data_IF_482985791487
#
_entry.id   IF_482985791487
#
_cell.length_a   1.000
_cell.length_b   1.000
_cell.length_c   1.000
_cell.angle_alpha   90.00
_cell.angle_beta   90.00
_cell.angle_gamma   90.00
#
_symmetry.space_group_name_H-M   'P 1'
#
loop_
_entity.id
_entity.type
_entity.pdbx_description
1 polymer ?
#
# COMPACT_ATOMS: atom_id res chain seq x y z
N UNK A 1 -22.45 -48.17 21.72
CA UNK A 1 -23.89 -47.40 21.34
C UNK A 1 -24.00 -46.24 21.93
N UNK A 2 -23.40 -45.02 21.09
CA UNK A 2 -24.03 -43.65 21.65
C UNK A 2 -24.04 -42.93 19.84
N UNK A 3 -24.99 -42.95 19.00
CA UNK A 3 -25.22 -42.31 17.86
C UNK A 3 -25.54 -40.86 18.34
N UNK A 4 -24.98 -40.09 18.01
CA UNK A 4 -25.41 -38.29 18.09
C UNK A 4 -25.04 -37.38 16.73
N UNK A 5 -25.87 -37.78 16.02
CA UNK A 5 -26.30 -36.81 14.93
C UNK A 5 -25.00 -35.69 14.33
N UNK A 6 -25.10 -35.96 12.63
CA UNK A 6 -24.64 -35.19 12.10
C UNK A 6 -25.84 -34.30 11.32
N UNK A 7 -25.34 -32.44 11.36
CA UNK A 7 -25.93 -32.21 10.90
C UNK A 7 -25.80 -32.07 8.99
N UNK A 8 -26.33 -32.17 8.32
CA UNK A 8 -26.31 -31.86 6.90
C UNK A 8 -26.91 -30.54 6.67
N UNK A 9 -25.80 -29.82 6.16
CA UNK A 9 -26.69 -28.02 5.98
C UNK A 9 -26.83 -28.01 3.95
N UNK A 10 -27.64 -28.59 3.17
CA UNK A 10 -27.91 -28.42 2.27
C UNK A 10 -28.32 -27.59 2.21
N UNK A 11 -27.28 -26.02 1.42
CA UNK A 11 -27.66 -24.90 0.89
C UNK A 11 -27.60 -25.15 -0.62
N UNK A 12 -29.07 -25.08 -1.28
CA UNK A 12 -29.53 -24.89 -2.70
C UNK A 12 -29.33 -23.47 -2.88
N UNK A 13 -28.15 -22.76 -3.16
CA UNK A 13 -28.35 -21.48 -3.51
C UNK A 13 -28.71 -21.20 -5.18
N UNK A 14 -30.09 -20.50 -5.46
CA UNK A 14 -30.36 -20.37 -6.90
C UNK A 14 -29.57 -19.19 -7.43
N UNK A 15 -29.05 -19.46 -8.43
CA UNK A 15 -28.07 -18.34 -8.98
C UNK A 15 -28.52 -16.67 -8.77
N UNK A 16 -27.57 -16.30 -7.98
CA UNK A 16 -27.37 -14.08 -7.91
C UNK A 16 -26.53 -14.32 -7.90
N UNK A 17 -25.41 -13.69 -8.36
CA UNK A 17 -23.89 -13.47 -8.24
C UNK A 17 -23.92 -12.27 -6.90
N UNK A 18 -23.62 -12.96 -5.91
CA UNK A 18 -23.43 -11.91 -4.21
C UNK A 18 -21.90 -11.09 -4.63
N UNK A 19 -21.30 -10.35 -4.55
CA UNK A 19 -20.06 -9.38 -4.40
C UNK A 19 -19.22 -10.21 -3.67
N UNK A 20 -17.94 -10.46 -4.30
CA UNK A 20 -16.78 -11.32 -3.22
C UNK A 20 -16.40 -10.87 -2.08
N UNK A 21 -17.30 -9.55 -1.56
CA UNK A 21 -16.78 -8.81 -0.41
C UNK A 21 -17.87 -8.72 0.50
N UNK A 22 -18.76 -9.62 0.16
CA UNK A 22 -19.75 -10.03 1.28
C UNK A 22 -19.58 -11.77 2.29
N UNK A 23 -19.38 -12.48 1.18
CA UNK A 23 -18.50 -13.85 1.33
C UNK A 23 -17.30 -13.64 2.70
N UNK A 24 -16.79 -12.73 2.60
CA UNK A 24 -15.85 -13.12 3.49
C UNK A 24 -16.56 -12.55 5.07
N UNK A 25 -17.10 -11.60 5.55
CA UNK A 25 -17.91 -10.83 6.59
C UNK A 25 -18.85 -11.86 7.05
N UNK A 26 -19.37 -12.43 6.17
CA UNK A 26 -19.92 -14.05 6.79
C UNK A 26 -20.14 -15.14 7.22
N UNK A 27 -18.68 -15.27 6.76
CA UNK A 27 -17.50 -16.29 7.19
C UNK A 27 -17.04 -15.77 8.83
N UNK A 28 -17.11 -14.80 9.11
CA UNK A 28 -16.50 -14.29 10.00
C UNK A 28 -17.79 -14.25 11.71
N UNK A 29 -18.85 -14.13 10.87
CA UNK A 29 -20.09 -13.60 12.01
C UNK A 29 -20.79 -14.68 12.41
N UNK A 30 -20.39 -16.12 11.91
CA UNK A 30 -20.77 -17.45 12.80
C UNK A 30 -20.59 -17.53 14.23
N UNK A 31 -20.84 -17.66 15.14
CA UNK A 31 -20.19 -17.85 16.39
C UNK A 31 -19.76 -19.08 16.69
N UNK A 32 -19.55 -19.86 15.59
CA UNK A 32 -19.09 -21.66 15.37
C UNK A 32 -17.79 -21.31 15.21
N UNK A 33 -16.93 -22.28 16.54
CA UNK A 33 -15.80 -22.18 16.23
C UNK A 33 -14.77 -22.03 15.21
N UNK A 34 -13.89 -21.22 14.68
CA UNK A 34 -13.17 -21.62 13.39
C UNK A 34 -12.59 -22.71 13.39
N UNK A 35 -12.52 -23.86 14.22
CA UNK A 35 -11.89 -25.49 13.85
C UNK A 35 -13.34 -25.84 13.22
N UNK A 36 -14.68 -25.51 12.88
CA UNK A 36 -15.47 -26.76 12.38
C UNK A 36 -15.28 -26.21 10.53
N UNK A 37 -15.08 -24.98 10.58
CA UNK A 37 -14.67 -24.69 8.65
C UNK A 37 -13.71 -25.45 8.69
N UNK A 38 -12.40 -25.36 9.27
CA UNK A 38 -11.11 -25.70 9.18
C UNK A 38 -10.87 -27.49 9.16
N UNK A 39 -11.88 -28.26 9.52
CA UNK A 39 -11.36 -29.50 9.80
C UNK A 39 -11.41 -30.25 8.85
N UNK A 40 -12.34 -29.94 7.58
CA UNK A 40 -12.21 -30.92 6.13
C UNK A 40 -11.13 -30.49 5.57
N UNK A 41 -10.29 -31.65 5.68
CA UNK A 41 -9.31 -32.11 4.44
C UNK A 41 -9.18 -30.61 3.88
N UNK A 42 -8.21 -29.97 3.47
CA UNK A 42 -8.00 -28.80 1.97
C UNK A 42 -7.75 -29.27 1.33
N UNK A 43 -8.84 -29.80 0.45
CA UNK A 43 -9.00 -30.59 -1.02
C UNK A 43 -9.79 -29.37 -1.62
N UNK A 44 -9.26 -29.04 -3.27
CA UNK A 44 -10.37 -28.01 -4.18
C UNK A 44 -11.59 -28.86 -3.77
N UNK A 45 -12.50 -28.22 -3.94
CA UNK A 45 -13.72 -28.75 -3.80
C UNK A 45 -13.94 -28.51 -5.13
N UNK A 46 -14.30 -29.69 -5.93
CA UNK A 46 -14.64 -29.46 -7.64
C UNK A 46 -15.82 -28.37 -7.87
N UNK A 47 -17.38 -28.77 -7.13
CA UNK A 47 -18.26 -28.22 -6.93
C UNK A 47 -18.28 -26.24 -6.30
N UNK A 48 -16.91 -26.46 -6.36
CA UNK A 48 -17.51 -24.61 -5.90
C UNK A 48 -17.34 -24.07 -7.09
N UNK A 49 -17.52 -22.37 -6.79
CA UNK A 49 -17.68 -21.33 -8.31
C UNK A 49 -16.59 -20.68 -8.48
N UNK A 50 -15.38 -20.92 -7.10
CA UNK A 50 -13.95 -20.87 -7.12
C UNK A 50 -13.04 -21.49 -7.36
N UNK A 51 -11.76 -21.31 -8.29
CA UNK A 51 -10.97 -22.09 -8.83
C UNK A 51 -10.17 -22.81 -7.68
N UNK A 52 -9.15 -23.75 -7.87
CA UNK A 52 -8.25 -24.47 -7.10
C UNK A 52 -7.58 -23.06 -6.52
N UNK A 53 -7.14 -22.32 -7.72
CA UNK A 53 -6.02 -21.40 -6.88
C UNK A 53 -6.98 -20.03 -6.58
N UNK A 54 -7.92 -19.72 -6.46
CA UNK A 54 -8.88 -18.65 -5.36
C UNK A 54 -8.95 -19.56 -4.04
N UNK A 55 -9.14 -20.87 -4.45
CA UNK A 55 -9.79 -21.24 -2.95
C UNK A 55 -8.37 -21.39 -1.87
N UNK A 56 -7.12 -21.52 -2.54
CA UNK A 56 -6.14 -21.81 -2.28
C UNK A 56 -5.25 -20.37 -1.89
N UNK A 57 -5.51 -19.02 -2.96
CA UNK A 57 -5.70 -18.05 -2.24
C UNK A 57 -6.51 -17.14 -1.28
N UNK A 58 -7.52 -17.25 -0.75
CA UNK A 58 -8.60 -17.59 0.25
C UNK A 58 -7.88 -17.84 1.41
N UNK A 59 -7.42 -19.16 1.68
CA UNK A 59 -7.18 -19.59 2.61
C UNK A 59 -5.42 -19.35 3.30
N UNK A 60 -4.90 -18.85 2.40
CA UNK A 60 -3.14 -18.22 3.32
C UNK A 60 -3.81 -16.63 3.39
N UNK A 61 -4.72 -16.27 3.00
CA UNK A 61 -5.60 -14.55 3.43
C UNK A 61 -6.04 -14.32 4.72
N UNK A 62 -6.41 -15.69 4.50
CA UNK A 62 -6.87 -16.08 6.10
C UNK A 62 -6.32 -16.79 7.72
N UNK A 63 -4.83 -17.36 6.94
CA UNK A 63 -3.73 -17.80 7.71
C UNK A 63 -2.95 -16.60 7.94
N UNK A 64 -3.22 -15.41 7.32
CA UNK A 64 -2.07 -14.37 7.49
C UNK A 64 -3.14 -13.18 8.04
N UNK A 65 -4.12 -13.34 7.98
CA UNK A 65 -5.02 -12.88 8.94
C UNK A 65 -5.08 -13.20 10.78
N UNK A 66 -5.21 -14.65 11.15
CA UNK A 66 -4.81 -15.35 12.07
C UNK A 66 -3.95 -15.28 12.56
N UNK A 67 -2.62 -15.25 12.20
CA UNK A 67 -1.35 -14.76 12.41
C UNK A 67 -1.53 -13.67 13.23
N UNK A 68 -1.94 -12.20 12.12
CA UNK A 68 -2.13 -11.09 12.98
C UNK A 68 -2.86 -10.95 13.93
N UNK A 69 -3.79 -11.48 14.16
CA UNK A 69 -4.76 -11.53 15.14
C UNK A 69 -3.78 -12.58 16.57
N UNK A 70 -3.14 -13.18 16.64
CA UNK A 70 -2.05 -13.80 17.33
C UNK A 70 -2.39 -15.49 17.53
N UNK A 71 -3.06 -15.80 16.57
CA UNK A 71 -3.41 -16.84 16.71
C UNK A 71 -2.40 -18.47 15.99
N UNK A 72 -1.25 -17.71 16.39
CA UNK A 72 -0.13 -19.08 16.01
C UNK A 72 -0.18 -20.05 15.98
N UNK A 73 -0.70 -20.67 17.16
CA UNK A 73 -1.09 -22.29 17.22
C UNK A 73 -1.72 -22.71 15.80
N UNK A 74 -3.20 -22.41 15.53
CA UNK A 74 -3.76 -22.43 14.67
C UNK A 74 -3.03 -22.53 13.20
N UNK A 75 -2.28 -21.27 13.24
CA UNK A 75 -1.60 -20.93 11.84
C UNK A 75 -0.04 -22.35 11.52
N UNK A 76 0.08 -22.84 12.98
CA UNK A 76 0.97 -23.80 12.71
C UNK A 76 0.84 -25.18 12.08
N UNK A 77 -0.35 -25.27 12.82
CA UNK A 77 -0.82 -26.76 12.36
C UNK A 77 -1.73 -26.70 10.81
N UNK A 78 -1.85 -25.70 10.03
CA UNK A 78 -2.27 -25.29 8.80
C UNK A 78 -1.48 -25.17 8.23
N UNK A 79 0.12 -24.52 8.51
CA UNK A 79 1.29 -24.32 7.66
C UNK A 79 1.51 -26.49 7.21
N UNK A 80 1.52 -27.12 8.35
CA UNK A 80 2.02 -28.51 8.52
C UNK A 80 0.94 -29.13 7.38
N UNK A 81 -0.10 -29.01 7.40
CA UNK A 81 -1.15 -30.06 6.48
C UNK A 81 -1.08 -29.15 5.18
N UNK A 82 -0.85 -28.05 4.79
CA UNK A 82 -0.86 -27.76 3.15
C UNK A 82 0.54 -27.43 3.10
N UNK A 83 1.66 -27.96 3.89
CA UNK A 83 3.16 -28.14 3.04
C UNK A 83 2.90 -29.80 2.28
N UNK A 84 2.01 -30.64 2.98
CA UNK A 84 2.26 -31.95 1.84
C UNK A 84 0.98 -31.87 0.87
N UNK A 85 0.17 -31.36 0.73
CA UNK A 85 -0.74 -30.90 -0.74
C UNK A 85 0.83 -30.35 -2.12
N UNK A 86 -0.83 -30.51 -3.04
CA UNK A 86 -0.01 -30.39 -4.30
C UNK A 86 -1.16 -28.36 -4.64
N UNK A 87 0.13 -27.23 -3.59
CA UNK A 87 -0.52 -26.46 -4.27
C UNK A 87 -0.15 -25.83 -5.51
N UNK A 88 -0.80 -24.54 -5.99
CA UNK A 88 0.20 -24.20 -7.09
C UNK A 88 0.93 -23.10 -6.76
N UNK A 89 2.04 -22.55 -7.54
CA UNK A 89 3.41 -21.99 -7.59
C UNK A 89 3.15 -20.69 -6.23
N UNK A 90 2.28 -20.31 -7.17
CA UNK A 90 1.91 -18.68 -6.01
C UNK A 90 1.43 -19.18 -4.64
N UNK A 91 0.53 -20.42 -4.58
CA UNK A 91 0.54 -20.43 -3.27
C UNK A 91 1.71 -20.83 -2.44
N UNK A 92 2.71 -21.87 -2.75
CA UNK A 92 3.56 -22.51 -2.17
C UNK A 92 4.60 -21.19 -1.97
N UNK A 93 4.69 -19.64 -3.03
CA UNK A 93 5.51 -18.50 -2.59
C UNK A 93 4.78 -18.06 -1.69
N UNK A 94 3.51 -17.78 -1.61
CA UNK A 94 2.90 -17.48 -0.27
C UNK A 94 3.29 -18.17 1.09
N UNK A 95 2.80 -19.23 1.13
CA UNK A 95 3.25 -20.38 1.81
C UNK A 95 4.67 -20.13 2.60
N UNK A 96 5.63 -20.05 1.68
CA UNK A 96 7.02 -20.08 2.04
C UNK A 96 7.28 -18.52 2.81
N UNK A 97 6.69 -17.32 2.26
CA UNK A 97 6.74 -15.94 3.21
C UNK A 97 6.39 -16.30 4.46
N UNK A 98 4.74 -16.73 4.69
CA UNK A 98 4.08 -17.15 6.05
C UNK A 98 5.55 -17.74 6.86
N UNK A 99 5.73 -19.01 6.20
CA UNK A 99 6.80 -19.73 7.46
C UNK A 99 8.36 -19.40 7.42
N UNK A 100 8.88 -18.58 6.32
CA UNK A 100 9.71 -17.73 6.82
C UNK A 100 9.67 -16.84 8.03
N UNK A 101 8.67 -16.11 7.66
CA UNK A 101 8.52 -15.17 9.06
C UNK A 101 8.21 -15.67 10.26
N UNK A 102 7.14 -16.76 10.60
CA UNK A 102 6.72 -17.37 11.75
C UNK A 102 7.81 -18.97 11.94
N UNK A 103 8.85 -19.40 11.26
CA UNK A 103 9.76 -20.36 11.71
C UNK A 103 10.73 -20.23 10.82
N UNK A 104 11.74 -19.01 11.12
CA UNK A 104 12.92 -19.35 10.37
C UNK A 104 13.45 -20.25 11.07
N UNK A 105 14.09 -21.05 9.85
CA UNK A 105 15.03 -22.11 10.46
C UNK A 105 14.68 -23.03 10.46
N UNK A 106 12.96 -23.91 10.34
CA UNK A 106 12.54 -24.79 10.48
C UNK A 106 12.62 -25.53 9.45
N UNK A 107 12.42 -27.30 9.79
CA UNK A 107 12.94 -28.21 9.07
C UNK A 107 11.85 -28.08 7.83
N UNK A 108 10.57 -27.30 8.32
CA UNK A 108 9.57 -27.64 7.51
C UNK A 108 9.53 -25.97 6.38
N UNK A 109 10.48 -24.78 6.35
CA UNK A 109 10.43 -23.91 5.36
C UNK A 109 11.75 -25.00 4.38
N UNK A 110 12.44 -25.64 5.44
CA UNK A 110 13.36 -26.18 4.05
C UNK A 110 12.97 -27.31 3.13
N UNK A 111 11.36 -27.92 3.45
CA UNK A 111 10.72 -28.61 2.99
C UNK A 111 10.09 -28.47 1.70
N UNK A 112 9.40 -26.67 2.37
CA UNK A 112 8.26 -25.98 1.29
C UNK A 112 9.79 -25.46 0.40
N UNK A 113 10.64 -25.00 1.16
CA UNK A 113 11.77 -24.50 -0.10
C UNK A 113 12.05 -25.80 -1.03
N UNK A 114 12.46 -26.66 -0.84
CA UNK A 114 12.57 -27.84 -1.39
C UNK A 114 11.53 -28.13 -3.11
N UNK A 115 10.34 -28.27 -2.29
CA UNK A 115 8.93 -28.24 -3.28
C UNK A 115 9.33 -26.73 -4.59
N UNK A 116 9.60 -25.93 -3.62
CA UNK A 116 9.28 -24.45 -4.62
C UNK A 116 10.64 -24.49 -5.67
N UNK A 117 11.59 -25.44 -5.37
CA UNK A 117 13.13 -25.46 -6.43
C UNK A 117 12.35 -26.42 -7.17
N UNK A 118 12.00 -27.87 -6.97
CA UNK A 118 11.67 -29.02 -7.81
C UNK A 118 10.76 -28.16 -9.09
N UNK A 119 9.45 -27.70 -8.09
CA UNK A 119 8.40 -26.75 -9.09
C UNK A 119 9.07 -25.92 -10.14
N UNK A 120 10.10 -24.46 -9.89
CA UNK A 120 11.01 -24.07 -10.79
C UNK A 120 11.94 -24.72 -11.34
N UNK A 121 11.99 -25.99 -11.04
CA UNK A 121 13.13 -27.22 -12.84
C UNK A 121 12.59 -27.32 -13.78
N UNK A 122 10.51 -27.49 -13.62
CA UNK A 122 9.82 -28.31 -14.25
C UNK A 122 9.01 -26.81 -15.29
N UNK A 123 9.21 -25.65 -14.50
CA UNK A 123 8.20 -24.94 -15.14
C UNK A 123 9.18 -23.41 -16.28
N UNK A 124 9.21 -23.51 -17.10
CA UNK A 124 9.94 -22.60 -18.23
C UNK A 124 9.78 -21.12 -18.12
N UNK A 125 8.09 -20.76 -17.97
CA UNK A 125 7.35 -19.95 -18.02
C UNK A 125 6.84 -19.81 -16.87
N UNK A 126 6.99 -18.48 -16.01
CA UNK A 126 6.69 -17.85 -15.18
C UNK A 126 5.69 -16.50 -15.79
N UNK A 127 4.45 -16.61 -14.92
CA UNK A 127 3.43 -15.55 -15.19
C UNK A 127 4.43 -14.04 -14.72
N UNK A 128 3.90 -12.67 -14.78
CA UNK A 128 4.50 -11.94 -14.63
C UNK A 128 4.24 -11.59 -12.52
N UNK A 129 2.87 -12.27 -12.55
CA UNK A 129 3.00 -12.52 -10.97
C UNK A 129 3.79 -13.11 -10.20
N UNK A 130 4.02 -14.45 -10.56
CA UNK A 130 5.13 -15.25 -10.01
C UNK A 130 6.37 -15.22 -10.05
N UNK A 131 6.66 -14.39 -11.43
CA UNK A 131 8.06 -13.79 -11.42
C UNK A 131 8.27 -12.84 -10.24
N UNK A 132 7.75 -12.08 -10.05
CA UNK A 132 7.88 -10.83 -9.45
C UNK A 132 7.79 -11.38 -7.80
N UNK A 133 6.98 -12.17 -7.10
CA UNK A 133 6.65 -13.09 -5.97
C UNK A 133 8.43 -14.03 -5.77
N UNK A 134 8.49 -14.65 -6.85
CA UNK A 134 10.07 -14.99 -6.99
C UNK A 134 11.24 -14.66 -6.53
N UNK A 135 10.80 -13.73 -7.31
CA UNK A 135 12.43 -12.56 -7.23
C UNK A 135 12.31 -11.69 -6.04
N UNK A 136 11.12 -11.18 -5.22
CA UNK A 136 11.53 -10.74 -3.95
C UNK A 136 11.81 -11.74 -2.71
N UNK A 137 10.94 -12.87 -3.25
CA UNK A 137 10.71 -14.21 -1.78
C UNK A 137 12.09 -14.69 -2.06
N UNK A 138 12.10 -15.45 -3.36
CA UNK A 138 13.08 -16.40 -3.28
C UNK A 138 14.85 -16.14 -4.07
N UNK A 139 14.73 -15.26 -5.16
CA UNK A 139 15.69 -15.22 -5.81
C UNK A 139 16.09 -14.36 -6.62
N UNK A 140 16.79 -12.89 -6.25
CA UNK A 140 16.80 -12.08 -7.54
C UNK A 140 17.01 -12.38 -9.10
N UNK A 141 17.40 -13.33 -9.30
CA UNK A 141 17.63 -14.32 -10.94
C UNK A 141 16.12 -14.00 -11.38
N UNK A 142 14.97 -14.22 -10.44
CA UNK A 142 13.75 -14.19 -11.12
C UNK A 142 13.11 -12.54 -11.60
N UNK A 143 13.70 -11.55 -10.90
CA UNK A 143 13.96 -10.39 -11.02
C UNK A 143 13.69 -9.54 -12.58
N UNK A 144 12.47 -9.35 -12.87
CA UNK A 144 12.44 -8.52 -14.10
C UNK A 144 13.55 -6.96 -13.77
N UNK A 145 13.99 -6.55 -14.92
CA UNK A 145 15.25 -5.88 -14.76
C UNK A 145 14.23 -4.11 -14.02
N UNK A 146 13.45 -3.59 -14.22
CA UNK A 146 12.63 -3.07 -13.25
C UNK A 146 12.82 -3.26 -11.62
N UNK A 147 13.06 -4.53 -11.04
CA UNK A 147 12.85 -5.17 -9.84
C UNK A 147 14.10 -5.41 -9.24
N UNK A 148 14.84 -5.19 -10.07
CA UNK A 148 16.62 -5.53 -9.66
C UNK A 148 17.22 -3.61 -9.79
N UNK A 149 16.64 -2.63 -10.54
CA UNK A 149 17.05 -1.89 -10.19
C UNK A 149 17.09 -0.89 -8.79
N UNK A 150 18.29 -1.18 -8.70
CA UNK A 150 18.96 0.06 -7.87
C UNK A 150 18.24 1.23 -7.00
N UNK A 151 17.45 1.27 -6.41
CA UNK A 151 16.37 2.42 -5.90
C UNK A 151 17.69 3.86 -5.88
N UNK A 152 17.50 4.60 -7.09
CA UNK A 152 18.65 5.27 -6.84
C UNK A 152 17.87 7.07 -6.60
N UNK A 153 18.02 7.70 -5.86
CA UNK A 153 17.48 8.92 -5.69
C UNK A 153 17.85 9.84 -6.91
N UNK A 154 16.47 10.83 -7.07
CA UNK A 154 16.77 11.89 -8.19
C UNK A 154 18.07 12.60 -8.08
N UNK A 155 18.77 13.31 -8.95
CA UNK A 155 19.40 14.18 -9.45
C UNK A 155 18.66 15.31 -9.03
N UNK A 156 19.79 16.48 -8.38
CA UNK A 156 18.82 18.20 -8.37
C UNK A 156 18.40 18.43 -9.43
N UNK A 157 18.61 18.35 -10.43
CA UNK A 157 17.95 18.74 -12.23
C UNK A 157 17.03 18.19 -12.30
N UNK A 158 16.62 16.59 -12.11
CA UNK A 158 15.42 16.01 -12.02
C UNK A 158 14.36 16.14 -11.18
N UNK A 159 14.56 16.70 -9.59
CA UNK A 159 14.03 17.13 -8.75
C UNK A 159 13.08 18.32 -9.39
N UNK A 160 14.06 19.54 -9.81
CA UNK A 160 13.97 20.39 -10.08
C UNK A 160 13.03 20.66 -11.68
N UNK A 161 13.28 19.73 -12.62
CA UNK A 161 12.69 20.20 -14.01
C UNK A 161 11.46 18.91 -13.45
N UNK A 162 10.86 17.99 -12.73
CA UNK A 162 9.29 17.16 -11.95
C UNK A 162 8.66 18.34 -11.13
N UNK A 163 9.47 19.11 -10.50
CA UNK A 163 8.36 20.40 -9.44
C UNK A 163 8.28 21.43 -11.07
N UNK A 164 9.05 22.22 -11.95
CA UNK A 164 8.69 23.18 -12.59
C UNK A 164 7.96 23.18 -13.64
N UNK A 165 8.14 21.57 -13.84
CA UNK A 165 7.58 21.27 -15.35
C UNK A 165 6.15 20.90 -15.18
N UNK A 166 5.14 20.79 -16.28
CA UNK A 166 3.74 20.18 -15.92
C UNK A 166 3.52 19.21 -17.17
N UNK A 167 3.27 17.90 -16.40
CA UNK A 167 3.02 16.48 -17.88
C UNK A 167 1.70 16.80 -17.94
N UNK A 168 1.47 16.45 -19.38
CA UNK A 168 0.54 16.48 -20.38
C UNK A 168 -0.13 15.22 -19.59
N UNK A 169 -1.34 15.44 -19.07
CA UNK A 169 -2.43 14.57 -18.60
C UNK A 169 -3.65 14.54 -19.08
N UNK A 170 -3.98 15.33 -20.05
CA UNK A 170 -5.06 15.38 -21.03
C UNK A 170 -5.84 14.12 -21.52
N UNK A 171 -4.76 13.02 -21.89
CA UNK A 171 -5.14 11.56 -22.05
C UNK A 171 -5.40 10.46 -21.22
N UNK A 172 -5.16 10.91 -19.78
CA UNK A 172 -5.52 10.02 -18.90
C UNK A 172 -6.87 10.67 -18.41
N UNK A 173 -7.72 9.21 -18.24
CA UNK A 173 -8.86 8.71 -17.72
C UNK A 173 -9.71 10.94 -18.50
N UNK A 174 -9.77 10.75 -19.59
CA UNK A 174 -10.38 11.59 -20.85
C UNK A 174 -9.95 12.95 -19.87
N UNK A 175 -8.60 13.54 -19.09
CA UNK A 175 -8.22 14.68 -19.10
C UNK A 175 -8.45 15.15 -17.44
N UNK A 176 -9.30 14.12 -16.56
CA UNK A 176 -9.61 14.23 -15.65
C UNK A 176 -8.80 14.53 -14.26
N UNK A 177 -7.86 14.78 -14.78
CA UNK A 177 -6.32 14.50 -13.71
C UNK A 177 -5.40 16.16 -14.47
N UNK A 178 -5.74 16.65 -15.61
CA UNK A 178 -5.07 17.63 -16.49
C UNK A 178 -5.06 19.03 -15.21
N UNK A 179 -6.23 19.43 -14.98
CA UNK A 179 -5.78 20.87 -14.81
C UNK A 179 -6.47 20.48 -12.65
N UNK A 180 -5.51 19.93 -12.10
CA UNK A 180 -5.70 19.50 -11.06
C UNK A 180 -4.66 19.55 -10.26
N UNK A 181 -4.65 19.57 -8.98
CA UNK A 181 -3.39 20.10 -8.49
C UNK A 181 -2.71 19.48 -7.99
N UNK A 182 -1.19 19.28 -8.04
CA UNK A 182 0.25 18.47 -7.78
C UNK A 182 0.85 18.19 -6.54
N UNK A 183 0.78 17.60 -5.54
CA UNK A 183 1.87 17.34 -4.59
C UNK A 183 2.56 16.81 -4.55
N UNK A 184 3.65 17.31 -4.00
CA UNK A 184 4.94 17.00 -3.50
C UNK A 184 5.43 16.65 -2.93
N UNK A 185 5.69 15.38 -1.92
CA UNK A 185 6.09 15.03 -0.99
C UNK A 185 7.88 14.31 -0.60
N UNK A 186 8.42 15.19 -0.42
CA UNK A 186 10.25 14.72 -0.32
C UNK A 186 10.17 14.56 0.94
N UNK A 187 11.31 13.26 0.74
CA UNK A 187 11.52 11.99 1.93
C UNK A 187 12.89 11.91 2.06
N UNK A 188 13.11 11.64 3.54
CA UNK A 188 14.66 10.98 3.82
C UNK A 188 14.19 9.12 3.16
N UNK A 189 14.81 8.70 2.53
CA UNK A 189 14.80 6.96 2.08
C UNK A 189 14.55 6.17 3.38
N UNK A 190 15.45 6.30 4.80
CA UNK A 190 14.59 5.41 5.42
C UNK A 190 13.27 5.52 6.24
N UNK A 191 13.06 6.89 5.77
CA UNK A 191 11.33 7.17 6.12
C UNK A 191 11.02 7.36 7.63
N UNK A 192 12.16 7.22 8.41
CA UNK A 192 12.00 7.10 10.07
C UNK A 192 11.78 8.86 10.68
N UNK A 193 11.84 9.55 10.05
CA UNK A 193 11.63 11.16 9.72
C UNK A 193 10.42 11.67 8.89
N UNK A 194 9.85 12.42 8.96
CA UNK A 194 8.84 13.62 8.50
C UNK A 194 9.34 14.15 7.51
N UNK A 195 8.40 13.31 6.15
CA UNK A 195 8.96 14.33 5.22
C UNK A 195 7.81 15.62 5.28
N UNK A 196 8.09 16.32 3.87
CA UNK A 196 7.92 17.64 3.49
C UNK A 196 7.01 17.80 2.54
N UNK A 197 5.90 18.28 2.42
CA UNK A 197 4.61 18.28 1.45
C UNK A 197 4.47 19.53 1.37
N UNK A 198 4.84 19.71 -0.81
CA UNK A 198 4.43 21.26 -0.66
C UNK A 198 3.26 20.46 -2.41
N UNK A 199 2.53 22.38 -2.81
CA UNK A 199 1.65 21.70 -3.77
C UNK A 199 1.71 22.95 -4.36
N UNK A 200 1.46 22.05 -5.71
CA UNK A 200 1.19 23.22 -7.08
C UNK A 200 -0.19 23.35 -7.39
N UNK A 201 -1.36 24.31 -7.47
CA UNK A 201 -2.32 24.62 -8.20
C UNK A 201 -2.90 24.20 -9.54
N UNK A 202 -3.88 23.53 -9.66
CA UNK A 202 -4.18 23.71 -11.06
C UNK A 202 -3.79 24.40 -12.10
N UNK A 203 -3.18 25.03 -12.54
CA UNK A 203 -2.30 25.87 -13.41
C UNK A 203 -1.01 25.55 -13.16
N UNK A 204 -0.71 25.23 -12.75
CA UNK A 204 1.01 24.30 -11.92
C UNK A 204 1.66 25.68 -11.62
N UNK A 205 1.04 26.85 -10.91
CA UNK A 205 1.82 27.80 -9.98
C UNK A 205 1.71 27.29 -8.67
N UNK A 206 3.08 27.40 -7.76
CA UNK A 206 2.99 27.35 -6.36
C UNK A 206 1.89 27.35 -5.59
N UNK A 207 1.49 26.66 -4.91
CA UNK A 207 0.22 27.39 -3.59
C UNK A 207 0.91 27.63 -2.55
N UNK A 208 0.64 29.34 -2.47
CA UNK A 208 0.84 29.77 -1.35
C UNK A 208 0.03 30.05 -0.49
N UNK A 209 0.75 30.52 1.03
CA UNK A 209 -0.49 30.66 2.23
C UNK A 209 -0.76 32.16 1.84
N UNK A 210 -1.45 32.34 2.76
CA UNK A 210 -2.01 33.79 2.78
C UNK A 210 -1.40 34.89 3.14
N UNK A 211 0.00 34.61 3.49
CA UNK A 211 1.10 35.87 3.85
C UNK A 211 1.83 35.71 2.59
N UNK A 212 1.56 34.99 1.29
CA UNK A 212 2.41 34.31 0.26
C UNK A 212 3.66 33.66 0.57
N UNK A 213 3.98 33.24 1.49
CA UNK A 213 4.84 32.05 1.72
C UNK A 213 4.43 30.88 0.97
N UNK A 214 5.37 29.63 0.49
CA UNK A 214 5.25 28.18 0.04
C UNK A 214 4.23 28.14 1.10
N UNK A 215 3.20 27.01 0.63
CA UNK A 215 2.25 26.19 1.52
C UNK A 215 3.07 25.11 1.67
N UNK A 216 3.13 24.92 2.66
CA UNK A 216 4.10 23.12 2.98
C UNK A 216 2.98 22.58 4.18
N UNK A 217 3.11 20.89 4.29
CA UNK A 217 2.45 20.31 5.26
C UNK A 217 3.40 19.39 5.87
N UNK A 218 3.67 19.08 7.00
CA UNK A 218 4.73 18.10 7.20
C UNK A 218 4.18 16.45 7.49
N UNK A 219 4.33 15.48 7.32
CA UNK A 219 3.93 14.36 7.05
C UNK A 219 4.21 13.16 7.20
N UNK A 220 4.14 11.72 7.45
CA UNK A 220 5.06 10.52 8.06
C UNK A 220 4.60 9.73 6.74
N UNK A 221 5.46 8.83 5.90
CA UNK A 221 5.38 8.03 5.24
C UNK A 221 5.60 6.35 6.04
N UNK A 222 6.40 6.36 7.58
CA UNK A 222 6.56 5.47 7.97
C UNK A 222 5.70 4.18 8.58
N UNK A 223 6.09 3.06 8.17
CA UNK A 223 5.42 1.86 8.64
C UNK A 223 5.66 1.51 10.11
N UNK A 224 4.55 1.45 10.61
CA UNK A 224 4.58 0.76 12.42
C UNK A 224 5.18 -0.48 12.38
N UNK A 225 5.80 -1.25 11.52
CA UNK A 225 5.92 -2.89 11.66
C UNK A 225 7.27 -2.09 11.05
N UNK A 226 7.78 -1.39 10.80
CA UNK A 226 9.39 -0.95 10.40
C UNK A 226 9.65 -1.96 8.92
N UNK A 227 8.54 -2.37 8.16
CA UNK A 227 8.67 -3.08 7.03
C UNK A 227 9.02 -2.27 5.55
N UNK A 228 9.73 -2.69 5.00
CA UNK A 228 10.14 -2.07 3.68
C UNK A 228 8.81 -1.53 2.41
N UNK A 229 9.24 -0.93 1.81
CA UNK A 229 8.06 -0.15 0.62
C UNK A 229 7.43 -1.79 -0.23
N UNK A 230 8.35 -2.74 -0.38
CA UNK A 230 8.14 -3.80 -1.24
C UNK A 230 7.39 -4.90 -0.12
N UNK A 231 7.08 -4.64 1.10
CA UNK A 231 6.27 -5.76 2.03
C UNK A 231 4.71 -5.11 2.42
N UNK A 232 3.77 -6.33 2.67
CA UNK A 232 2.84 -5.93 3.03
C UNK A 232 2.61 -4.96 4.12
N UNK A 233 1.59 -4.31 4.04
CA UNK A 233 2.17 -2.72 5.35
C UNK A 233 2.98 -2.36 5.41
N UNK A 234 4.55 -2.27 4.62
CA UNK A 234 5.34 -1.43 4.22
C UNK A 234 5.50 -0.32 4.34
N UNK A 235 6.25 0.53 4.62
CA UNK A 235 6.48 2.11 4.24
C UNK A 235 5.77 2.58 2.99
N UNK A 236 5.44 3.90 2.94
CA UNK A 236 4.91 4.16 1.52
C UNK A 236 5.44 4.33 0.36
N UNK A 237 5.74 3.49 -0.55
CA UNK A 237 6.88 3.95 -1.84
C UNK A 237 7.11 5.07 -2.29
N UNK A 238 8.19 5.03 -2.76
CA UNK A 238 8.25 6.93 -3.58
C UNK A 238 7.76 6.46 -5.11
N UNK A 239 7.26 7.18 -5.65
CA UNK A 239 6.58 7.16 -6.98
C UNK A 239 5.32 8.29 -6.87
N UNK A 240 4.58 7.59 -8.00
CA UNK A 240 3.60 8.41 -8.26
C UNK A 240 1.99 7.97 -8.20
N UNK A 241 1.26 8.52 -7.35
CA UNK A 241 -0.09 8.19 -7.16
C UNK A 241 -1.10 9.38 -7.89
N UNK A 242 -2.43 9.02 -8.03
CA UNK A 242 -3.26 9.96 -7.94
C UNK A 242 -3.81 9.98 -6.14
N UNK A 243 -4.57 11.24 -6.64
CA UNK A 243 -5.68 11.32 -5.74
C UNK A 243 -7.01 11.37 -5.73
N UNK A 244 -7.94 10.20 -5.59
CA UNK A 244 -8.96 9.82 -6.29
C UNK A 244 -10.36 10.44 -5.31
N UNK A 245 -10.16 11.53 -4.33
CA UNK A 245 -10.99 12.04 -3.74
C UNK A 245 -11.18 11.43 -2.51
N UNK A 246 -12.06 11.29 -1.79
CA UNK A 246 -11.69 11.23 -0.03
C UNK A 246 -12.59 9.76 0.23
N UNK A 247 -12.84 9.26 1.26
CA UNK A 247 -13.54 7.91 1.98
C UNK A 247 -14.39 8.29 2.06
N UNK A 248 -15.94 7.87 1.55
CA UNK A 248 -17.38 8.62 2.10
C UNK A 248 -17.51 9.07 3.45
N UNK A 249 -16.89 8.58 4.41
CA UNK A 249 -17.22 8.20 5.36
C UNK A 249 -16.14 9.15 6.61
N UNK A 250 -15.47 9.56 7.51
CA UNK A 250 -14.62 9.70 8.73
C UNK A 250 -14.92 8.42 9.86
N UNK A 251 -14.74 7.48 9.17
CA UNK A 251 -15.20 6.33 10.09
C UNK A 251 -14.10 5.51 10.97
N UNK A 252 -13.75 4.59 12.17
CA UNK A 252 -12.61 4.40 12.96
C UNK A 252 -12.04 5.52 13.16
N UNK A 253 -12.56 6.24 13.68
CA UNK A 253 -11.55 7.85 13.75
C UNK A 253 -10.54 7.41 15.18
N UNK A 254 -10.35 6.14 15.61
CA UNK A 254 -9.74 6.15 16.68
C UNK A 254 -8.07 5.38 15.93
N UNK A 255 -8.58 4.85 14.88
CA UNK A 255 -7.02 4.05 14.21
C UNK A 255 -6.89 5.81 12.71
N UNK A 256 -8.05 6.39 12.29
CA UNK A 256 -7.91 6.83 11.10
C UNK A 256 -7.99 8.88 11.33
N UNK A 257 -8.31 9.15 12.45
CA UNK A 257 -8.69 10.58 12.97
C UNK A 257 -10.28 10.92 12.65
N UNK A 258 -10.32 12.21 12.95
CA UNK A 258 -11.40 12.73 12.78
C UNK A 258 -12.15 13.21 11.42
N UNK A 259 -11.05 13.21 10.68
CA UNK A 259 -11.00 13.70 8.79
C UNK A 259 -11.26 12.89 8.44
N UNK A 260 -11.99 12.86 6.86
CA UNK A 260 -11.97 11.68 5.86
C UNK A 260 -10.60 12.17 5.43
N UNK A 261 -9.98 10.74 4.69
CA UNK A 261 -8.82 10.28 4.51
C UNK A 261 -8.83 10.35 2.90
N UNK A 262 -7.49 10.99 2.14
CA UNK A 262 -7.94 11.00 0.97
C UNK A 262 -7.29 9.82 0.72
N UNK A 263 -8.11 9.28 -0.81
CA UNK A 263 -7.63 8.14 -1.76
C UNK A 263 -6.35 8.21 -2.32
N UNK A 264 -5.47 7.42 -1.93
CA UNK A 264 -4.28 7.28 -2.86
C UNK A 264 -4.14 6.01 -3.78
N UNK A 265 -4.23 6.22 -5.23
CA UNK A 265 -4.02 4.85 -6.02
C UNK A 265 -2.64 5.20 -6.63
N UNK A 266 -2.65 4.03 -7.24
CA UNK A 266 -1.47 3.37 -7.82
C UNK A 266 -1.69 3.49 -9.19
N UNK A 267 -1.34 4.77 -10.39
CA UNK A 267 -1.39 4.12 -11.78
C UNK A 267 -1.09 2.78 -12.24
N UNK A 268 -2.28 2.35 -13.28
CA UNK A 268 -2.36 1.21 -13.60
C UNK A 268 -1.07 0.41 -14.36
N UNK A 269 -0.17 -0.74 -14.41
CA UNK A 269 0.29 -1.48 -15.12
C UNK A 269 0.23 -1.43 -16.67
N UNK A 270 0.68 -0.58 -17.18
CA UNK A 270 1.14 -0.80 -18.91
C UNK A 270 2.12 -1.38 -19.22
N UNK A 271 2.49 -1.71 -20.87
CA UNK A 271 3.73 -2.05 -21.38
C UNK A 271 4.13 -0.81 -21.65
N UNK A 272 5.92 -1.22 -20.93
CA UNK A 272 7.18 -0.50 -20.25
C UNK A 272 6.82 0.78 -19.66
N UNK A 273 6.24 0.51 -18.87
CA UNK A 273 5.09 1.73 -17.87
C UNK A 273 4.91 3.11 -18.55
N UNK A 274 4.70 2.94 -19.89
CA UNK A 274 4.30 4.01 -20.73
C UNK A 274 3.09 4.99 -19.76
N UNK A 275 2.28 4.95 -19.16
CA UNK A 275 1.72 5.51 -18.08
C UNK A 275 1.99 6.38 -17.16
N UNK A 276 3.13 5.76 -16.41
CA UNK A 276 3.82 6.19 -15.60
C UNK A 276 4.83 7.31 -15.95
N UNK A 277 5.47 6.98 -16.75
CA UNK A 277 6.38 7.71 -18.13
C UNK A 277 5.46 9.17 -18.31
N UNK A 278 4.07 9.04 -18.66
CA UNK A 278 3.25 10.19 -19.39
C UNK A 278 2.92 11.36 -18.07
N UNK A 279 3.38 10.83 -16.45
CA UNK A 279 3.11 11.33 -15.21
C UNK A 279 4.47 12.17 -15.49
N UNK A 280 5.53 12.02 -15.86
CA UNK A 280 6.79 12.56 -15.72
C UNK A 280 7.39 13.53 -16.97
N UNK A 281 8.44 14.32 -16.56
CA UNK A 281 8.63 15.16 -17.88
C UNK A 281 9.66 14.61 -18.63
N UNK A 282 9.82 14.44 -20.15
CA UNK A 282 10.47 13.96 -21.01
C UNK A 282 11.78 13.45 -20.16
N UNK A 283 12.81 14.71 -19.49
CA UNK A 283 14.00 14.19 -19.36
C UNK A 283 13.68 13.00 -18.24
N UNK A 284 12.97 12.61 -17.54
CA UNK A 284 13.00 11.54 -17.09
C UNK A 284 12.61 10.06 -17.37
N UNK A 285 12.31 9.87 -18.21
CA UNK A 285 11.91 9.03 -19.68
C UNK A 285 12.43 7.49 -18.50
N UNK A 286 14.34 7.60 -18.39
CA UNK A 286 14.59 6.41 -17.84
C UNK A 286 15.14 6.83 -16.41
N UNK A 287 14.51 7.82 -15.58
CA UNK A 287 14.65 7.86 -14.15
C UNK A 287 14.29 6.24 -13.56
N UNK A 288 14.49 6.25 -12.47
CA UNK A 288 14.47 5.05 -11.91
C UNK A 288 13.74 5.23 -9.90
N UNK A 289 13.93 6.42 -10.06
CA UNK A 289 13.76 7.14 -8.33
C UNK A 289 11.91 6.61 -7.83
N UNK A 290 11.26 6.44 -9.37
CA UNK A 290 9.45 6.36 -9.04
C UNK A 290 9.30 4.60 -8.88
N UNK A 291 10.10 3.80 -9.15
CA UNK A 291 9.61 2.85 -9.67
C UNK A 291 9.42 1.91 -8.53
N UNK A 292 9.35 2.67 -7.07
CA UNK A 292 9.07 1.50 -5.59
C UNK A 292 7.65 1.91 -5.39
N UNK A 293 6.62 2.35 -6.06
CA UNK A 293 5.43 2.89 -6.36
C UNK A 293 4.89 1.43 -7.95
N UNK A 294 6.35 1.03 -8.41
CA UNK A 294 5.30 0.25 -9.66
C UNK A 294 5.87 -1.25 -9.03
N UNK A 295 6.94 -1.13 -8.37
CA UNK A 295 7.38 -2.70 -7.25
C UNK A 295 5.55 -2.76 -6.77
N UNK A 296 5.72 -1.28 -5.99
CA UNK A 296 4.62 -2.33 -4.81
C UNK A 296 3.62 -2.43 -5.29
N UNK A 297 3.20 -1.94 -6.32
CA UNK A 297 1.45 -2.28 -7.21
C UNK A 297 1.70 -3.78 -7.58
N UNK A 298 2.92 -3.80 -8.41
CA UNK A 298 2.79 -5.52 -8.93
C UNK A 298 3.04 -6.12 -8.03
N UNK A 299 3.16 -5.81 -6.89
CA UNK A 299 3.29 -7.05 -5.43
C UNK A 299 1.66 -6.91 -4.78
N UNK A 300 0.47 -6.24 -5.33
CA UNK A 300 -0.47 -6.24 -4.81
C UNK A 300 -1.14 -5.40 -3.72
N UNK A 301 0.20 -4.47 -3.17
CA UNK A 301 -0.17 -3.51 -2.20
C UNK A 301 -1.25 -2.41 -2.97
N UNK A 302 -1.99 -2.16 -1.58
CA UNK A 302 -3.13 -1.27 -2.29
C UNK A 302 -3.52 -0.30 -0.97
N UNK A 303 -4.64 0.12 -0.91
CA UNK A 303 -5.95 0.80 0.10
C UNK A 303 -4.78 1.81 0.65
N UNK A 304 -3.66 2.63 -0.20
CA UNK A 304 -2.86 3.57 0.10
C UNK A 304 -4.10 4.94 0.78
N UNK A 305 -3.95 5.59 1.77
CA UNK A 305 -4.09 6.41 2.54
C UNK A 305 -3.67 7.83 3.03
N UNK A 306 -3.87 9.05 2.48
CA UNK A 306 -3.33 10.12 3.24
C UNK A 306 -4.89 10.47 4.64
N UNK A 307 -4.31 10.29 5.92
CA UNK A 307 -4.94 10.52 7.04
C UNK A 307 -4.31 10.98 8.55
N UNK A 308 -5.45 11.32 9.42
CA UNK A 308 -4.62 11.96 10.52
C UNK A 308 -4.95 10.20 11.48
N UNK A 309 -4.07 10.76 12.60
CA UNK A 309 -4.69 9.52 13.38
C UNK A 309 -5.51 9.92 14.82
N UNK A 310 -6.07 9.39 15.23
CA UNK A 310 -6.57 9.23 16.48
C UNK A 310 -6.09 8.74 18.41
N UNK A 311 -4.83 7.61 17.41
CA UNK A 311 -3.46 7.31 18.19
C UNK A 311 -2.63 8.32 18.32
N UNK A 312 -2.07 8.19 19.86
CA UNK A 312 -1.06 9.09 20.13
C UNK A 312 0.30 8.68 19.96
N UNK A 313 1.37 9.38 19.63
CA UNK A 313 2.32 8.87 20.06
C UNK A 313 3.11 9.13 20.89
N UNK A 314 3.27 8.67 22.15
CA UNK A 314 3.88 8.94 23.48
C UNK A 314 5.45 8.81 23.87
N UNK A 315 6.05 8.21 22.54
CA UNK A 315 7.29 8.38 22.72
C UNK A 315 7.50 9.85 22.62
N UNK A 316 8.13 10.75 22.96
CA UNK A 316 8.97 11.83 23.13
C UNK A 316 10.15 11.64 22.20
N UNK A 317 11.09 10.89 22.51
CA UNK A 317 12.39 10.45 22.15
C UNK A 317 12.05 10.17 20.25
N UNK A 318 10.97 9.42 20.01
CA UNK A 318 10.81 9.20 18.16
C UNK A 318 11.38 10.20 17.29
N UNK A 319 12.29 9.54 16.33
CA UNK A 319 12.30 11.01 15.54
C UNK A 319 11.61 11.43 14.78
N UNK A 320 10.43 11.00 14.68
CA UNK A 320 9.18 11.44 14.42
C UNK A 320 8.07 11.96 14.92
N UNK A 321 7.95 11.91 16.28
CA UNK A 321 7.26 12.58 17.53
C UNK A 321 6.76 14.14 16.61
N UNK A 322 5.34 14.55 16.81
CA UNK A 322 4.59 13.96 17.22
C UNK A 322 3.59 13.54 15.90
N UNK A 323 4.23 12.91 15.19
CA UNK A 323 3.56 12.02 14.16
C UNK A 323 3.20 10.20 14.94
N UNK A 324 2.48 9.56 14.23
CA UNK A 324 2.07 8.03 14.80
C UNK A 324 2.35 7.20 13.53
N UNK A 325 3.35 6.09 13.70
CA UNK A 325 2.86 5.22 12.22
C UNK A 325 2.23 4.88 11.68
N UNK A 326 2.07 3.88 10.63
CA UNK A 326 1.11 3.61 10.40
C UNK A 326 0.80 2.37 9.57
N UNK A 327 -0.29 1.64 9.14
CA UNK A 327 0.16 0.08 8.44
C UNK A 327 0.30 0.58 6.43
N UNK A 328 1.34 1.82 6.81
CA UNK A 328 1.95 1.83 5.05
C UNK A 328 1.23 2.86 4.15
N UNK A 329 0.30 3.97 5.01
CA UNK A 329 -0.48 4.87 4.74
C UNK A 329 0.60 6.17 4.91
N UNK A 330 -0.07 7.58 4.55
CA UNK A 330 0.87 8.57 4.69
C UNK A 330 -0.11 9.17 6.09
N UNK A 331 0.42 9.64 6.96
CA UNK A 331 -0.15 10.11 8.01
C UNK A 331 0.39 11.65 8.53
N UNK A 332 -0.45 11.81 8.77
CA UNK A 332 -0.61 13.81 9.15
C UNK A 332 -1.24 13.71 10.68
N UNK A 333 -0.88 14.98 11.24
CA UNK A 333 -0.98 14.99 12.65
C UNK A 333 -2.09 15.20 13.10
N UNK A 334 -2.69 14.91 13.58
CA UNK A 334 -4.20 14.69 14.40
C UNK A 334 -4.32 14.35 15.99
N UNK A 335 -4.40 15.46 17.01
CA UNK A 335 -4.70 15.38 17.76
C UNK A 335 -4.09 16.26 18.77
N UNK A 336 -4.02 16.39 20.25
CA UNK A 336 -3.15 17.66 21.19
C UNK A 336 -1.66 16.83 21.41
N UNK A 337 -0.83 17.18 21.36
CA UNK A 337 0.49 16.92 21.80
C UNK A 337 0.99 18.44 22.64
N UNK A 338 1.27 18.36 23.90
CA UNK A 338 2.04 19.25 24.31
C UNK A 338 1.08 20.30 24.58
N UNK A 339 -0.10 20.60 24.27
CA UNK A 339 -1.37 21.43 24.63
C UNK A 339 -1.47 21.96 22.89
N UNK A 340 -0.33 21.71 22.15
CA UNK A 340 -1.26 21.78 20.46
C UNK A 340 -1.88 20.92 20.28
N UNK A 341 -3.07 21.72 19.72
CA UNK A 341 -4.15 21.07 18.78
C UNK A 341 -3.86 20.80 17.19
N UNK A 342 -3.47 19.69 16.67
CA UNK A 342 -3.27 19.65 15.30
C UNK A 342 -4.38 19.11 14.63
N UNK A 343 -4.54 19.85 13.51
CA UNK A 343 -5.49 19.38 12.60
C UNK A 343 -5.41 19.39 11.46
N UNK A 344 -3.71 19.05 10.98
CA UNK A 344 -2.96 18.73 9.97
C UNK A 344 -3.72 17.99 8.68
N UNK A 345 -4.67 16.62 8.74
CA UNK A 345 -5.43 16.63 7.84
C UNK A 345 -6.41 17.21 7.15
N UNK A 346 -7.19 18.13 8.14
CA UNK A 346 -8.21 19.35 7.72
C UNK A 346 -7.57 20.57 6.93
N UNK A 347 -5.90 20.82 7.29
CA UNK A 347 -5.78 22.05 6.40
C UNK A 347 -5.31 20.86 5.74
N UNK A 348 -4.73 19.88 5.09
CA UNK A 348 -4.57 19.57 3.94
C UNK A 348 -6.03 19.08 2.56
N UNK A 349 -6.87 18.72 3.84
CA UNK A 349 -8.26 18.64 2.93
C UNK A 349 -8.63 20.33 2.07
N UNK A 350 -8.07 21.47 2.74
CA UNK A 350 -8.69 22.66 2.96
C UNK A 350 -8.03 23.41 1.46
N UNK A 351 -6.75 22.85 2.21
CA UNK A 351 -5.52 23.49 0.88
C UNK A 351 -6.58 22.66 -0.88
N UNK A 352 -5.74 21.28 -0.79
CA UNK A 352 -6.44 20.35 -2.10
C UNK A 352 -8.08 20.59 -2.58
N UNK A 353 -8.87 21.37 -2.01
CA UNK A 353 -10.12 21.79 -2.68
C UNK A 353 -9.71 23.32 -3.31
N UNK A 354 -8.71 24.29 -2.00
CA UNK A 354 -8.41 25.43 -2.47
C UNK A 354 -7.59 25.70 -3.75
N UNK A 355 -7.05 24.94 -3.79
CA UNK A 355 -6.01 23.92 -5.05
C UNK A 355 -6.63 24.02 -6.27
N UNK A 356 -7.71 23.48 -6.36
CA UNK A 356 -8.76 22.80 -7.43
C UNK A 356 -9.88 23.76 -7.64
N UNK A 357 -9.65 25.07 -7.10
CA UNK A 357 -10.31 25.76 -7.33
C UNK A 357 -11.97 25.66 -7.03
N UNK A 358 -11.46 25.24 -5.43
CA UNK A 358 -12.96 24.61 -5.08
C UNK A 358 -13.22 25.17 -3.86
N UNK A 359 -14.85 25.63 -3.06
CA UNK A 359 -14.67 26.40 -2.08
C UNK A 359 -14.35 25.44 -0.63
N UNK A 360 -13.93 25.35 0.46
CA UNK A 360 -13.21 24.00 1.23
C UNK A 360 -14.57 23.58 2.43
N UNK A 361 -15.52 22.99 1.83
CA UNK A 361 -16.60 22.81 2.47
C UNK A 361 -16.83 21.11 2.44
N UNK A 362 -17.25 20.46 3.51
CA UNK A 362 -17.58 19.30 3.40
C UNK A 362 -18.07 18.33 2.43
N UNK A 363 -18.54 18.74 1.55
CA UNK A 363 -19.77 18.77 0.54
C UNK A 363 -19.03 18.58 -0.66
N UNK A 364 -17.88 19.46 -0.61
CA UNK A 364 -16.75 19.71 -1.79
C UNK A 364 -15.50 18.66 -1.83
N UNK A 365 -15.35 17.63 -0.46
CA UNK A 365 -14.23 16.77 -0.58
C UNK A 365 -14.03 15.84 -1.43
N UNK A 366 -15.47 15.16 -1.98
CA UNK A 366 -15.68 13.96 -2.75
C UNK A 366 -15.22 14.40 -4.55
N UNK A 367 -15.22 15.65 -4.55
CA UNK A 367 -14.60 16.11 -5.59
C UNK A 367 -13.35 16.09 -5.59
N UNK A 368 -12.38 16.29 -4.86
CA UNK A 368 -10.78 16.44 -4.58
C UNK A 368 -10.36 15.40 -5.43
N UNK A 369 -9.73 15.91 -6.69
CA UNK A 369 -8.90 15.31 -7.48
C UNK A 369 -7.33 15.62 -7.45
N UNK A 370 -6.32 14.71 -7.74
CA UNK A 370 -5.20 15.56 -8.00
C UNK A 370 -3.66 14.05 -8.13
N UNK A 371 -2.64 14.75 -8.33
CA UNK A 371 -1.40 14.03 -8.15
C UNK A 371 -0.51 14.00 -7.27
N UNK A 372 -0.02 13.25 -6.67
CA UNK A 372 1.17 12.94 -5.93
C UNK A 372 2.47 12.43 -5.73
N UNK A 373 3.38 12.91 -6.49
CA UNK A 373 4.32 12.86 -6.63
C UNK A 373 5.63 12.17 -5.04
N UNK A 374 5.87 11.49 -4.81
CA UNK A 374 6.21 10.82 -3.37
C UNK A 374 7.82 10.89 -3.68
N UNK A 375 8.76 11.41 -3.25
CA UNK A 375 10.11 11.52 -3.53
C UNK A 375 11.11 11.52 -2.49
N UNK A 376 12.32 10.23 -2.97
CA UNK A 376 13.12 9.98 -1.80
C UNK A 376 14.09 11.05 -2.28
N UNK A 377 15.07 12.15 -1.57
CA UNK A 377 15.81 12.71 -1.78
C UNK A 377 17.17 12.45 -1.20
N UNK A 378 17.53 12.44 -0.33
CA UNK A 378 18.82 11.61 0.22
C UNK A 378 18.18 10.25 0.99
N UNK A 379 19.50 10.22 1.91
CA UNK A 379 19.73 9.36 3.40
C UNK A 379 19.96 10.23 5.03
N UNK A 380 19.80 11.27 4.94
CA UNK A 380 19.91 12.11 5.88
C UNK A 380 19.20 12.01 7.05
N UNK A 381 19.86 11.62 8.38
CA UNK A 381 18.99 11.18 9.33
C UNK A 381 18.38 12.15 10.33
N UNK A 382 17.29 13.01 9.49
CA UNK A 382 16.44 14.15 9.90
C UNK A 382 15.63 14.33 9.67
N UNK A 383 14.54 15.26 9.87
CA UNK A 383 13.49 15.70 9.16
C UNK A 383 13.62 16.50 8.29
N UNK A 384 12.57 16.59 6.69
CA UNK A 384 12.89 17.50 5.91
C UNK A 384 12.49 18.88 6.20
N UNK A 385 13.57 19.61 6.07
CA UNK A 385 13.58 21.25 6.71
C UNK A 385 12.88 21.73 4.91
N UNK A 386 12.20 22.66 5.29
CA UNK A 386 11.99 24.05 3.69
C UNK A 386 13.22 24.24 2.92
N UNK A 387 14.33 24.78 3.92
CA UNK A 387 15.58 24.96 3.21
C UNK A 387 16.28 23.76 2.69
N UNK A 388 16.14 22.41 2.74
CA UNK A 388 16.53 21.23 2.15
C UNK A 388 15.87 21.28 0.43
N UNK A 389 14.84 22.29 0.21
CA UNK A 389 13.99 22.33 -1.15
C UNK A 389 14.48 23.18 -1.34
N UNK A 390 15.62 24.05 -1.39
CA UNK A 390 16.55 25.20 -2.03
C UNK A 390 17.01 24.70 -3.44
N UNK A 391 17.43 23.74 -3.32
CA UNK A 391 18.73 23.03 -4.36
C UNK A 391 17.75 22.98 -5.51
N UNK A 392 16.30 22.84 -5.25
CA UNK A 392 15.54 22.21 -6.50
C UNK A 392 14.35 23.58 -7.01
N UNK A 393 15.18 24.64 -6.50
CA UNK A 393 14.16 26.12 -6.57
C UNK A 393 13.41 26.45 -6.54
N UNK A 394 12.84 25.82 -5.24
CA UNK A 394 11.57 25.54 -4.29
C UNK A 394 11.43 26.55 -3.07
N UNK A 395 10.99 27.78 -3.02
CA UNK A 395 11.69 29.15 -2.40
C UNK A 395 10.46 29.78 -1.84
#
# INVERSE_FOLDING_TARGET
>A
MKMGIIYFLLFTFGATATPQKELSKELYLSHTEPQILLGERFRCHPDHTLSCEEQEGLTLTLLERLEQDGHVKIVDNFIKDLSEKKLHLSSWLRLFDLVKRQHPGSTLLKNITMQIERRLKKQTHFSKQESTTLCLLWDTRFCSKSQKATITFPTTEQVRDLYHSLADLSNYQNGTYQDQPRFFMFCRKTRKFPCLMVAKDRYGRPFLNKDGSTWTLPTLALSRHGKKFNEFNGNTPAGIFTIDGVMPKADNRFVFGKFRRLILDFLPATEDEMLQKSFLPKSHANATWWNEATVARDLGRGLFRIHGTGLMNVDRSSPYYTFYATSGCIATRENTYDNVNYKDQRHLLDSAMTASNLDPIYSNEVKIKGVLYVININNEQRQIEFSDLSPFGIE
#
